data_IF_511537734137
#
_entry.id   IF_511537734137
#
_cell.length_a   1.000
_cell.length_b   1.000
_cell.length_c   1.000
_cell.angle_alpha   90.00
_cell.angle_beta   90.00
_cell.angle_gamma   90.00
#
_symmetry.space_group_name_H-M   'P 1'
#
loop_
_entity.id
_entity.type
_entity.pdbx_description
1 polymer ?
#
# COMPACT_ATOMS: atom_id res chain seq x y z
N UNK A 1 -20.23 13.48 -2.44
CA UNK A 1 -19.52 12.91 -3.45
C UNK A 1 -20.44 12.55 -5.10
N UNK A 2 -20.01 13.75 -6.29
CA UNK A 2 -20.98 13.19 -7.44
C UNK A 2 -20.83 12.15 -8.30
N UNK A 3 -21.74 11.36 -9.37
CA UNK A 3 -21.32 10.70 -10.05
C UNK A 3 -20.36 11.00 -10.87
N UNK A 4 -20.18 12.37 -11.32
CA UNK A 4 -18.73 12.78 -11.96
C UNK A 4 -17.38 12.40 -11.58
N UNK A 5 -17.35 12.79 -10.33
CA UNK A 5 -15.66 12.57 -9.14
C UNK A 5 -15.72 11.25 -9.17
N UNK A 6 -16.99 10.21 -9.60
CA UNK A 6 -17.03 8.38 -9.29
C UNK A 6 -16.08 7.82 -10.70
N UNK A 7 -16.68 8.60 -11.64
CA UNK A 7 -15.98 8.30 -12.98
C UNK A 7 -14.75 8.94 -13.59
N UNK A 8 -14.53 10.18 -12.89
CA UNK A 8 -13.05 10.37 -12.80
C UNK A 8 -11.82 9.24 -11.83
N UNK A 9 -12.34 9.10 -10.89
CA UNK A 9 -11.83 8.00 -9.92
C UNK A 9 -11.31 6.81 -10.60
N UNK A 10 -12.68 6.31 -11.08
CA UNK A 10 -12.30 4.99 -11.54
C UNK A 10 -11.99 5.10 -12.91
N UNK A 11 -11.78 6.45 -13.48
CA UNK A 11 -10.84 6.65 -14.84
C UNK A 11 -9.45 6.30 -14.80
N UNK A 12 -9.28 7.22 -13.66
CA UNK A 12 -7.82 7.27 -13.01
C UNK A 12 -7.44 6.23 -12.17
N UNK A 13 -7.80 5.43 -12.08
CA UNK A 13 -7.74 3.73 -11.35
C UNK A 13 -7.47 3.10 -12.35
N UNK A 14 -8.34 2.92 -13.29
CA UNK A 14 -8.07 1.89 -14.97
C UNK A 14 -7.00 2.38 -15.56
N UNK A 15 -6.78 4.01 -15.78
CA UNK A 15 -5.10 3.97 -16.31
C UNK A 15 -4.38 3.56 -15.24
N UNK A 16 -4.30 3.55 -14.35
CA UNK A 16 -3.04 3.00 -13.20
C UNK A 16 -3.00 2.01 -12.85
N UNK A 17 -4.09 1.25 -13.25
CA UNK A 17 -4.42 -0.75 -13.34
C UNK A 17 -4.36 -1.08 -14.17
N UNK A 18 -4.86 -1.19 -15.58
CA UNK A 18 -5.33 -1.97 -16.83
C UNK A 18 -3.67 -1.55 -17.78
N UNK A 19 -3.08 -0.72 -17.83
CA UNK A 19 -1.95 -0.55 -18.40
C UNK A 19 -0.89 -1.19 -17.67
N UNK A 20 -0.92 -2.66 -17.69
CA UNK A 20 0.32 -3.78 -17.92
C UNK A 20 0.31 -5.26 -18.03
N UNK A 21 -0.26 -5.38 -18.69
CA UNK A 21 0.10 -6.82 -19.35
C UNK A 21 1.40 -6.57 -20.68
N UNK A 22 2.98 -6.75 -20.57
CA UNK A 22 3.43 -7.67 -21.49
C UNK A 22 3.58 -8.81 -21.11
N UNK A 23 3.01 -9.68 -22.54
CA UNK A 23 3.25 -10.96 -22.37
C UNK A 23 4.96 -11.23 -22.61
N UNK A 24 5.63 -11.83 -22.06
CA UNK A 24 7.28 -12.34 -22.27
C UNK A 24 6.67 -12.40 -23.71
N UNK A 25 7.00 -11.58 -24.59
CA UNK A 25 7.16 -10.88 -25.92
C UNK A 25 8.85 -11.57 -25.76
N UNK A 26 9.50 -12.21 -26.24
CA UNK A 26 10.52 -12.58 -27.01
C UNK A 26 12.06 -11.98 -26.80
N UNK A 27 12.70 -12.01 -26.21
CA UNK A 27 14.35 -11.61 -25.89
C UNK A 27 14.42 -10.99 -27.58
N UNK A 28 13.71 -10.01 -27.96
CA UNK A 28 14.38 -9.08 -29.22
C UNK A 28 15.47 -8.49 -28.52
N UNK A 29 16.95 -9.54 -28.55
CA UNK A 29 18.45 -8.71 -28.58
C UNK A 29 19.19 -7.59 -29.39
N UNK A 30 18.04 -6.94 -29.10
CA UNK A 30 18.57 -5.03 -29.13
C UNK A 30 19.43 -5.10 -28.07
N UNK A 31 20.46 -5.81 -28.17
CA UNK A 31 21.51 -4.86 -27.33
C UNK A 31 21.68 -3.97 -28.01
N UNK A 32 21.23 -2.97 -27.44
CA UNK A 32 21.82 -1.15 -27.54
C UNK A 32 22.87 -1.17 -26.90
N UNK A 33 24.15 -1.53 -28.09
CA UNK A 33 25.40 -1.44 -27.90
C UNK A 33 25.71 0.54 -27.61
N UNK A 34 25.14 0.98 -27.20
CA UNK A 34 25.03 2.61 -26.72
C UNK A 34 27.24 2.72 -26.72
N UNK A 35 27.88 3.66 -27.55
CA UNK A 35 29.37 3.41 -27.65
C UNK A 35 29.50 4.14 -26.14
N UNK A 36 30.50 3.86 -25.37
CA UNK A 36 30.77 4.28 -23.88
C UNK A 36 31.90 5.74 -24.46
N UNK A 37 31.87 5.60 -25.29
CA UNK A 37 32.87 7.08 -25.67
C UNK A 37 31.62 8.41 -25.60
N UNK A 38 30.44 7.90 -26.13
CA UNK A 38 29.01 8.91 -25.55
C UNK A 38 28.59 9.70 -24.41
N UNK A 39 29.66 9.46 -23.30
CA UNK A 39 28.89 9.22 -22.48
C UNK A 39 29.54 10.67 -21.65
N UNK A 40 29.12 11.66 -22.04
CA UNK A 40 29.30 13.09 -21.11
C UNK A 40 29.00 13.17 -19.83
N UNK A 41 30.09 13.81 -18.81
CA UNK A 41 29.23 13.77 -17.50
C UNK A 41 28.07 15.00 -17.22
N UNK A 42 27.52 15.28 -17.93
CA UNK A 42 26.29 15.72 -18.20
C UNK A 42 25.09 14.44 -18.56
N UNK A 43 25.31 13.38 -19.29
CA UNK A 43 24.54 12.83 -19.95
C UNK A 43 24.35 11.48 -18.59
N UNK A 44 25.39 11.33 -17.55
CA UNK A 44 25.36 10.57 -16.59
C UNK A 44 24.49 11.20 -15.71
N UNK A 45 24.81 12.56 -15.31
CA UNK A 45 23.91 13.24 -14.90
C UNK A 45 22.56 13.28 -14.21
N UNK A 46 21.89 13.27 -16.11
CA UNK A 46 20.63 13.51 -16.43
C UNK A 46 20.42 12.08 -16.54
N UNK A 47 20.99 11.19 -16.87
CA UNK A 47 20.69 9.13 -16.29
C UNK A 47 19.95 9.07 -14.81
N UNK A 48 21.18 9.61 -14.28
CA UNK A 48 20.92 9.80 -12.84
C UNK A 48 19.43 10.45 -12.08
N UNK A 49 19.36 11.64 -12.97
CA UNK A 49 18.06 12.29 -12.64
C UNK A 49 16.93 11.32 -13.02
N UNK A 50 16.74 10.73 -14.09
CA UNK A 50 15.79 10.03 -14.32
C UNK A 50 15.37 8.92 -13.94
N UNK A 51 16.33 8.27 -13.12
CA UNK A 51 16.74 7.03 -12.49
C UNK A 51 15.71 7.02 -10.96
N UNK A 52 16.50 8.53 -10.08
CA UNK A 52 16.15 8.67 -9.03
C UNK A 52 14.39 8.84 -9.69
N UNK A 53 14.16 9.99 -10.32
CA UNK A 53 12.57 10.03 -10.56
C UNK A 53 11.67 9.34 -11.20
N UNK A 54 12.24 7.94 -11.72
CA UNK A 54 11.31 6.83 -11.80
C UNK A 54 11.07 6.08 -10.70
N UNK A 55 12.17 5.75 -9.35
CA UNK A 55 12.37 5.17 -8.20
C UNK A 55 11.18 6.14 -7.81
N UNK A 56 10.65 7.48 -7.55
CA UNK A 56 9.61 7.94 -6.62
C UNK A 56 8.58 7.60 -7.67
N UNK A 57 8.36 7.51 -8.95
CA UNK A 57 6.89 6.95 -9.60
C UNK A 57 6.84 5.75 -8.88
N UNK A 58 7.57 4.71 -8.59
CA UNK A 58 7.54 3.61 -8.17
C UNK A 58 7.11 3.42 -7.08
N UNK A 59 7.53 4.65 -5.88
CA UNK A 59 7.00 4.78 -4.84
C UNK A 59 5.64 5.05 -4.35
N UNK A 60 5.06 5.47 -5.46
CA UNK A 60 3.95 5.77 -5.65
C UNK A 60 2.94 5.00 -6.30
N UNK A 61 3.11 3.81 -6.77
CA UNK A 61 2.81 2.69 -7.37
C UNK A 61 2.54 2.74 -9.11
N UNK A 62 3.32 4.25 -9.21
CA UNK A 62 3.33 4.18 -10.92
C UNK A 62 4.51 3.61 -11.34
N UNK A 63 4.11 3.16 -12.66
CA UNK A 63 4.79 2.13 -13.53
C UNK A 63 5.70 3.28 -14.35
N UNK A 64 6.81 3.19 -14.37
CA UNK A 64 8.10 3.67 -15.44
C UNK A 64 8.57 2.49 -16.48
N UNK A 65 9.58 2.68 -17.55
CA UNK A 65 10.05 1.89 -18.27
C UNK A 65 11.04 1.27 -17.41
N UNK A 66 11.96 1.74 -16.28
CA UNK A 66 12.65 0.83 -15.36
C UNK A 66 12.07 0.17 -14.34
N UNK A 67 11.06 0.68 -14.19
CA UNK A 67 10.61 -0.15 -13.09
C UNK A 67 9.06 -0.35 -13.24
N UNK A 68 8.92 -1.40 -13.42
CA UNK A 68 7.60 -2.23 -13.67
C UNK A 68 7.04 -2.92 -12.62
N UNK A 69 5.61 -3.61 -12.81
CA UNK A 69 4.80 -4.54 -12.28
C UNK A 69 4.55 -5.73 -12.73
N UNK A 70 5.50 -6.57 -12.24
CA UNK A 70 5.20 -8.06 -12.48
C UNK A 70 4.05 -8.50 -11.70
N UNK A 71 3.09 -9.38 -12.76
CA UNK A 71 1.79 -10.23 -11.79
C UNK A 71 2.01 -11.43 -13.10
N UNK A 72 1.10 -12.95 -12.25
CA UNK A 72 1.03 -13.40 -12.90
C UNK A 72 -0.25 -13.38 -13.68
N UNK A 73 -0.55 -14.20 -14.79
CA UNK A 73 -1.58 -14.53 -15.44
C UNK A 73 -3.06 -14.92 -14.13
N UNK A 74 -4.20 -14.20 -14.00
CA UNK A 74 -4.86 -15.10 -13.35
C UNK A 74 -4.56 -14.67 -11.86
N UNK A 75 -3.49 -14.31 -11.18
CA UNK A 75 -3.28 -14.08 -10.01
C UNK A 75 -3.81 -12.55 -9.01
N UNK A 76 -4.11 -12.80 -8.17
CA UNK A 76 -4.58 -11.88 -7.81
C UNK A 76 -3.72 -11.09 -7.56
N UNK A 77 -4.34 -8.99 -7.71
CA UNK A 77 -3.26 -7.78 -8.02
C UNK A 77 -2.40 -7.69 -6.31
N UNK A 78 -3.03 -8.39 -5.21
CA UNK A 78 -1.75 -8.94 -3.95
C UNK A 78 -1.32 -9.62 -4.21
N UNK A 79 -0.63 -10.60 -5.38
CA UNK A 79 0.17 -10.97 -5.85
C UNK A 79 1.51 -10.99 -6.07
N UNK A 80 1.24 -9.78 -7.43
CA UNK A 80 1.67 -8.87 -8.03
C UNK A 80 3.26 -7.98 -7.48
N UNK A 81 4.15 -7.66 -7.86
CA UNK A 81 5.82 -7.27 -7.22
C UNK A 81 6.07 -6.25 -8.07
N UNK A 82 7.02 -5.09 -7.58
CA UNK A 82 7.73 -4.06 -8.80
C UNK A 82 8.96 -4.32 -8.85
N UNK A 83 9.45 -4.49 -10.57
CA UNK A 83 10.35 -5.11 -10.32
C UNK A 83 11.49 -4.18 -11.33
N UNK A 84 12.52 -4.22 -11.41
CA UNK A 84 14.02 -3.18 -12.26
C UNK A 84 14.24 -3.95 -13.26
N UNK A 85 14.11 -3.45 -14.21
CA UNK A 85 14.18 -4.01 -15.74
C UNK A 85 15.91 -2.86 -15.51
N UNK A 86 16.89 -4.75 -15.72
CA UNK A 86 18.05 -3.91 -15.65
C UNK A 86 18.69 -3.37 -16.57
N UNK A 87 19.34 -1.95 -16.41
CA UNK A 87 19.78 -1.29 -17.67
C UNK A 87 21.38 -1.25 -17.49
N UNK A 88 22.26 -1.56 -18.38
CA UNK A 88 23.92 -1.23 -18.23
C UNK A 88 24.17 0.23 -18.03
N UNK A 89 22.96 0.91 -18.27
CA UNK A 89 23.22 2.19 -18.25
C UNK A 89 23.15 2.75 -17.06
N UNK A 90 22.54 2.14 -16.11
CA UNK A 90 22.16 2.64 -14.72
C UNK A 90 23.49 2.43 -13.85
N UNK A 91 23.92 0.86 -13.94
CA UNK A 91 25.07 0.83 -13.56
C UNK A 91 26.57 1.50 -13.61
N UNK A 92 26.30 2.07 -14.76
CA UNK A 92 27.83 3.11 -15.52
C UNK A 92 27.71 4.24 -15.13
N UNK A 93 26.46 4.58 -14.71
CA UNK A 93 25.77 6.30 -14.41
C UNK A 93 26.20 6.04 -12.91
N UNK A 94 25.46 5.64 -11.91
CA UNK A 94 26.07 4.93 -10.17
C UNK A 94 27.68 4.78 -9.79
N UNK A 95 28.24 4.40 -10.74
CA UNK A 95 29.91 3.74 -10.42
C UNK A 95 29.49 2.86 -10.07
N UNK A 96 28.23 1.55 -9.47
CA UNK A 96 28.39 0.52 -8.76
C UNK A 96 28.17 -0.98 -9.48
N UNK A 97 28.17 -1.84 -8.63
CA UNK A 97 28.18 -3.36 -8.97
C UNK A 97 26.90 -3.61 -9.53
N UNK A 98 26.32 -4.33 -10.40
CA UNK A 98 24.58 -4.80 -10.73
C UNK A 98 24.29 -5.64 -9.35
N UNK A 99 24.87 -6.34 -8.68
CA UNK A 99 24.54 -6.68 -7.14
C UNK A 99 24.69 -5.45 -6.26
N UNK A 100 25.42 -4.97 -6.00
CA UNK A 100 25.02 -3.89 -5.10
C UNK A 100 23.56 -3.10 -5.71
N UNK A 101 23.43 -2.65 -6.36
CA UNK A 101 22.09 -1.58 -6.91
C UNK A 101 21.23 -2.62 -7.34
N UNK A 102 21.14 -3.90 -7.11
CA UNK A 102 19.53 -5.05 -7.00
C UNK A 102 19.52 -4.67 -5.20
N UNK A 103 20.34 -4.74 -4.56
CA UNK A 103 20.70 -5.13 -3.39
C UNK A 103 20.11 -3.74 -2.47
N UNK A 104 20.72 -2.42 -3.38
CA UNK A 104 20.11 -0.96 -2.94
C UNK A 104 18.48 -1.04 -2.92
N UNK A 105 17.87 -1.83 -4.23
CA UNK A 105 16.70 -1.58 -5.06
C UNK A 105 15.54 -2.19 -3.94
N UNK A 106 16.74 -3.60 -3.04
CA UNK A 106 15.43 -4.51 -2.78
C UNK A 106 14.39 -3.79 -1.95
N UNK A 107 14.68 -2.88 -1.23
CA UNK A 107 14.11 -2.07 -0.21
C UNK A 107 12.89 -1.21 -0.52
N UNK A 108 13.62 -0.64 -1.51
CA UNK A 108 12.59 0.77 -2.43
C UNK A 108 11.59 -0.25 -2.91
N UNK A 109 11.92 -1.25 -3.67
CA UNK A 109 10.82 -1.98 -4.95
C UNK A 109 9.95 -2.94 -3.40
N UNK A 110 10.19 -3.47 -2.22
CA UNK A 110 9.20 -3.89 -1.50
C UNK A 110 8.46 -2.91 -1.18
N UNK A 111 9.27 -1.48 -0.45
CA UNK A 111 8.06 -0.86 -0.25
C UNK A 111 6.94 0.18 -1.34
N UNK A 112 7.50 0.24 -2.60
CA UNK A 112 6.72 0.37 -3.39
C UNK A 112 5.38 -0.91 -4.01
N UNK A 113 5.71 -2.02 -3.59
CA UNK A 113 4.81 -3.06 -4.04
C UNK A 113 3.84 -3.17 -2.77
N UNK A 114 4.32 -2.67 -1.56
CA UNK A 114 3.80 -2.29 -0.24
C UNK A 114 2.47 -1.43 -0.40
N UNK A 115 2.81 -0.04 -0.87
CA UNK A 115 2.13 1.12 -1.18
C UNK A 115 1.14 0.58 -2.66
N UNK A 116 1.28 -0.11 -3.49
CA UNK A 116 0.35 -0.19 -4.59
C UNK A 116 -0.51 -1.16 -4.01
N UNK A 117 0.10 -2.56 -3.89
CA UNK A 117 -0.91 -3.43 -3.20
C UNK A 117 -2.01 -2.76 -2.04
N UNK A 118 -1.73 -2.06 -1.01
CA UNK A 118 -2.65 -1.11 -0.45
C UNK A 118 -3.40 -0.48 -1.26
N UNK A 119 -2.94 0.80 -1.69
CA UNK A 119 -3.74 1.95 -2.84
C UNK A 119 -5.03 0.60 -4.00
N UNK A 120 -4.57 -0.46 -4.21
CA UNK A 120 -5.54 -1.62 -4.94
C UNK A 120 -6.52 -1.88 -3.84
N UNK A 121 -6.02 -2.32 -2.57
CA UNK A 121 -6.52 -2.90 -1.53
C UNK A 121 -7.78 -2.04 -1.14
N UNK A 122 -7.59 -0.34 -0.06
CA UNK A 122 -8.43 0.59 -0.48
C UNK A 122 -9.64 1.11 -1.06
N UNK A 123 -9.09 0.93 -2.73
CA UNK A 123 -9.50 1.36 -3.57
C UNK A 123 -11.13 0.50 -4.12
N UNK A 124 -10.55 -0.62 -3.92
CA UNK A 124 -11.77 -1.87 -4.37
C UNK A 124 -13.07 -1.41 -3.83
N UNK A 125 -13.45 -0.84 -3.27
CA UNK A 125 -15.10 -0.63 -2.99
C UNK A 125 -15.43 0.52 -4.11
N UNK A 126 -14.64 0.94 -4.67
CA UNK A 126 -15.21 1.96 -5.96
C UNK A 126 -15.40 0.97 -6.88
N UNK A 127 -15.04 -0.17 -7.08
CA UNK A 127 -14.95 -1.20 -8.74
C UNK A 127 -16.59 -1.34 -8.62
N UNK A 128 -16.95 -1.60 -9.49
CA UNK A 128 -18.68 -2.01 -9.75
C UNK A 128 -18.85 -3.44 -10.17
N UNK A 129 -17.59 -4.19 -9.98
CA UNK A 129 -17.75 -5.68 -10.81
C UNK A 129 -17.21 -6.47 -9.58
N UNK A 130 -17.26 -5.87 -8.43
CA UNK A 130 -17.40 -6.65 -6.86
C UNK A 130 -18.28 -7.39 -7.11
N UNK A 131 -18.28 -9.13 -6.72
CA UNK A 131 -19.38 -9.30 -6.41
C UNK A 131 -18.86 -9.72 -3.93
N UNK A 132 -19.05 -8.33 -4.17
CA UNK A 132 -18.80 -7.98 -2.51
C UNK A 132 -19.28 -8.95 -1.40
N UNK A 133 -17.86 -9.66 -0.99
CA UNK A 133 -17.86 -10.30 0.11
C UNK A 133 -17.92 -8.86 1.03
N UNK A 134 -19.30 -8.55 1.42
CA UNK A 134 -18.64 -7.25 2.80
C UNK A 134 -18.31 -7.70 4.12
N UNK A 135 -17.24 -7.30 4.10
CA UNK A 135 -16.12 -7.76 4.86
C UNK A 135 -16.31 -6.84 6.18
N UNK A 136 -17.70 -6.40 6.57
CA UNK A 136 -18.06 -5.45 7.25
C UNK A 136 -17.84 -4.01 7.82
N UNK A 137 -18.38 -3.17 8.76
CA UNK A 137 -18.00 -1.51 9.08
C UNK A 137 -16.30 -1.02 9.17
N UNK A 138 -15.60 -2.12 10.30
CA UNK A 138 -15.24 -2.13 10.86
C UNK A 138 -13.87 -2.22 9.76
N UNK A 139 -13.65 -3.52 8.66
CA UNK A 139 -12.69 -3.12 7.60
C UNK A 139 -13.14 -2.02 6.36
N UNK A 140 -14.36 -1.61 6.70
CA UNK A 140 -14.50 -0.47 5.56
C UNK A 140 -13.50 0.87 5.88
N UNK A 141 -14.04 1.21 7.45
CA UNK A 141 -13.83 2.35 8.39
C UNK A 141 -11.85 1.88 8.13
N UNK A 142 -11.61 0.87 8.29
CA UNK A 142 -9.82 0.97 8.35
C UNK A 142 -9.72 1.05 6.78
N UNK A 143 -10.00 0.47 5.35
CA UNK A 143 -9.80 0.84 4.25
C UNK A 143 -10.01 2.39 3.76
N UNK A 144 -10.97 3.61 4.35
CA UNK A 144 -11.69 4.58 4.33
C UNK A 144 -9.66 4.99 5.05
N UNK A 145 -9.62 4.69 6.08
CA UNK A 145 -8.56 5.00 6.94
C UNK A 145 -7.27 5.25 6.47
N UNK A 146 -6.87 4.09 5.54
CA UNK A 146 -5.94 4.00 5.09
C UNK A 146 -5.57 4.77 3.29
N UNK A 147 -6.58 4.89 2.77
CA UNK A 147 -7.07 5.68 1.59
C UNK A 147 -6.73 7.28 1.82
N UNK A 148 -6.90 7.33 3.14
CA UNK A 148 -6.56 8.79 3.67
C UNK A 148 -4.85 8.93 4.05
N UNK A 149 -4.73 7.96 4.54
CA UNK A 149 -3.21 8.29 4.76
C UNK A 149 -2.31 7.79 3.68
N UNK A 150 -2.80 7.14 3.00
CA UNK A 150 -1.58 7.03 1.63
C UNK A 150 -1.70 8.12 0.62
N UNK A 151 -2.73 8.88 0.64
CA UNK A 151 -2.90 10.42 0.43
C UNK A 151 -2.23 11.15 1.59
N UNK A 152 -1.41 11.23 2.11
CA UNK A 152 -1.00 11.94 3.06
C UNK A 152 0.50 11.86 2.69
N UNK A 153 0.55 10.38 2.57
CA UNK A 153 1.79 9.51 2.42
C UNK A 153 2.45 10.31 0.80
N UNK A 154 1.51 10.11 -0.21
CA UNK A 154 1.78 10.90 -1.31
C UNK A 154 2.35 12.16 -1.76
N UNK A 155 2.06 13.37 -0.49
CA UNK A 155 1.84 14.50 -0.95
C UNK A 155 3.47 14.81 0.30
N UNK A 156 3.10 14.13 1.33
CA UNK A 156 4.15 13.96 2.30
C UNK A 156 5.97 13.74 1.35
N UNK A 157 5.62 12.76 0.37
CA UNK A 157 6.58 12.43 -0.08
C UNK A 157 7.21 13.27 -1.80
N UNK A 158 6.01 13.38 -2.05
CA UNK A 158 6.39 15.01 -2.95
C UNK A 158 7.17 15.89 -2.64
N UNK A 159 6.37 16.35 -1.57
CA UNK A 159 7.09 17.98 -0.45
C UNK A 159 8.86 17.50 -0.19
N UNK A 160 8.91 16.23 0.36
CA UNK A 160 10.03 16.42 1.02
C UNK A 160 11.42 15.73 -0.24
N UNK A 161 10.96 15.44 -0.85
CA UNK A 161 11.95 15.25 -2.26
C UNK A 161 12.21 16.52 -3.13
N UNK A 162 11.00 17.13 -3.00
CA UNK A 162 11.05 18.90 -3.99
C UNK A 162 11.97 19.45 -3.03
N UNK A 163 12.39 19.20 -1.50
CA UNK A 163 13.56 20.11 -0.62
C UNK A 163 14.64 19.40 -1.12
N UNK A 164 14.71 18.13 -1.13
CA UNK A 164 15.79 17.21 -1.24
C UNK A 164 16.40 18.22 -2.26
N UNK A 165 15.73 18.10 -3.97
CA UNK A 165 16.21 18.45 -4.94
C UNK A 165 16.48 19.86 -5.29
N UNK A 166 16.16 20.90 -4.31
CA UNK A 166 16.37 21.86 -4.20
C UNK A 166 17.37 21.93 -3.23
N UNK A 167 17.66 21.57 -2.20
CA UNK A 167 18.92 21.88 -1.30
C UNK A 167 19.92 20.75 -2.01
N UNK A 168 20.23 19.77 -3.09
CA UNK A 168 21.05 18.58 -3.33
C UNK A 168 21.37 18.92 -4.34
N UNK A 169 22.80 19.86 -5.33
CA UNK A 169 22.95 20.53 -6.54
C UNK A 169 24.40 18.95 -7.03
N UNK A 170 24.91 18.49 -6.37
CA UNK A 170 26.29 18.07 -6.78
C UNK A 170 26.80 16.66 -5.91
N UNK A 171 26.63 15.92 -5.33
CA UNK A 171 26.82 14.82 -4.47
C UNK A 171 26.67 13.78 -5.47
N UNK A 172 27.79 12.78 -5.40
CA UNK A 172 28.74 11.90 -5.79
C UNK A 172 28.21 10.11 -4.83
N UNK A 173 27.23 10.74 -3.96
CA UNK A 173 26.31 9.96 -3.30
C UNK A 173 25.13 10.21 -3.30
N UNK A 174 24.95 10.59 -4.35
CA UNK A 174 23.01 10.59 -4.34
C UNK A 174 22.10 9.79 -3.78
N UNK A 175 22.39 8.41 -4.27
CA UNK A 175 21.48 7.47 -4.04
C UNK A 175 21.43 7.15 -2.58
N UNK A 176 22.67 6.43 -1.80
CA UNK A 176 22.80 6.36 -0.07
C UNK A 176 22.22 8.06 0.11
N UNK A 177 21.58 9.47 -0.18
CA UNK A 177 21.37 10.52 0.85
C UNK A 177 19.77 9.99 0.33
N UNK A 178 19.31 9.68 -0.98
CA UNK A 178 18.00 9.50 -1.20
C UNK A 178 17.38 8.56 -0.14
N UNK A 179 18.21 7.10 -0.20
CA UNK A 179 17.59 6.04 1.35
C UNK A 179 17.50 6.32 2.54
N UNK A 180 18.50 7.29 2.44
CA UNK A 180 18.32 8.01 4.33
C UNK A 180 17.10 8.55 4.13
N UNK A 181 16.60 9.80 3.17
CA UNK A 181 15.67 10.37 3.74
C UNK A 181 14.25 9.02 3.37
N UNK A 182 14.43 8.79 2.37
CA UNK A 182 13.03 7.45 2.37
C UNK A 182 13.00 6.31 3.65
N UNK A 183 14.04 6.47 4.00
CA UNK A 183 14.05 4.80 5.22
C UNK A 183 12.60 4.93 6.41
N UNK A 184 12.49 6.51 6.81
CA UNK A 184 11.16 6.35 7.53
C UNK A 184 10.20 6.53 7.18
N UNK A 185 9.54 6.62 6.04
CA UNK A 185 8.39 6.40 4.82
C UNK A 185 8.60 4.74 4.73
N UNK A 186 9.35 3.92 4.25
CA UNK A 186 9.65 3.16 3.77
C UNK A 186 9.16 2.14 4.75
N UNK A 187 10.02 2.56 5.76
CA UNK A 187 10.04 1.55 7.19
C UNK A 187 8.31 1.53 7.75
N UNK A 188 7.58 2.43 7.40
CA UNK A 188 5.84 2.81 7.79
C UNK A 188 5.13 2.31 7.05
N UNK A 189 5.43 2.20 5.45
CA UNK A 189 4.84 1.60 4.80
C UNK A 189 4.90 0.16 4.58
N UNK A 190 6.36 -0.47 4.82
CA UNK A 190 6.08 -1.89 5.48
C UNK A 190 5.40 -2.05 6.44
N UNK A 191 5.89 -1.65 7.30
CA UNK A 191 4.73 -1.91 8.77
C UNK A 191 3.07 -2.01 8.68
N UNK A 192 3.11 -1.02 8.08
CA UNK A 192 1.41 -0.68 7.85
C UNK A 192 0.98 -1.86 6.82
N UNK A 193 1.98 -1.85 5.67
CA UNK A 193 1.35 -3.14 4.87
C UNK A 193 1.42 -5.02 6.01
N UNK A 194 2.33 -5.15 6.55
CA UNK A 194 2.18 -5.97 7.00
C UNK A 194 1.11 -6.40 7.85
N UNK A 195 0.77 -4.90 8.26
CA UNK A 195 -0.55 -4.92 9.44
C UNK A 195 -1.89 -5.10 8.14
N UNK A 196 -1.80 -4.67 7.53
CA UNK A 196 -2.89 -5.13 5.95
C UNK A 196 -2.82 -6.60 5.81
N UNK A 197 -1.93 -7.47 6.05
CA UNK A 197 -1.95 -8.50 5.58
C UNK A 197 -1.59 -8.66 4.37
N UNK A 198 -0.86 -8.02 3.52
CA UNK A 198 -0.58 -7.38 1.66
C UNK A 198 0.83 -7.98 1.80
N UNK A 199 1.93 -7.42 2.66
CA UNK A 199 3.29 -8.25 3.17
C UNK A 199 3.12 -9.67 3.77
N UNK A 200 3.01 -10.64 2.90
CA UNK A 200 3.58 -11.88 3.81
C UNK A 200 5.34 -12.01 3.83
N UNK A 201 5.73 -11.59 5.33
CA UNK A 201 7.32 -12.15 5.13
C UNK A 201 7.53 -13.67 4.77
N UNK A 202 7.64 -14.54 3.81
CA UNK A 202 8.01 -15.53 4.12
C UNK A 202 9.67 -15.53 4.34
N UNK A 203 9.96 -15.24 5.53
CA UNK A 203 10.69 -15.63 6.42
C UNK A 203 10.73 -15.82 7.53
N UNK A 204 11.07 -17.69 7.29
CA UNK A 204 11.48 -18.20 8.25
C UNK A 204 11.33 -18.62 9.75
N UNK A 205 10.12 -17.83 10.34
CA UNK A 205 9.76 -18.74 11.82
C UNK A 205 8.53 -18.23 11.63
N UNK A 206 8.22 -20.13 12.24
CA UNK A 206 6.69 -19.70 12.45
C UNK A 206 5.42 -19.79 11.08
N UNK A 207 5.74 -20.94 10.77
CA UNK A 207 4.30 -21.41 9.38
C UNK A 207 3.18 -21.41 10.44
N UNK A 208 3.28 -20.80 11.80
CA UNK A 208 1.59 -21.06 12.67
C UNK A 208 1.22 -19.62 12.55
N UNK A 209 1.70 -18.58 12.05
CA UNK A 209 0.88 -17.06 12.35
C UNK A 209 0.32 -16.51 10.70
N UNK A 210 0.70 -17.31 10.00
CA UNK A 210 0.04 -16.66 8.69
C UNK A 210 -1.32 -16.49 8.94
N UNK A 211 -1.57 -15.90 9.67
CA UNK A 211 -3.33 -15.07 10.02
C UNK A 211 -3.52 -14.29 8.45
N UNK A 212 -4.41 -15.05 8.00
CA UNK A 212 -5.42 -13.93 6.66
C UNK A 212 -5.84 -13.12 6.95
N UNK A 213 -5.16 -11.67 7.24
CA UNK A 213 -6.03 -10.37 7.82
C UNK A 213 -6.65 -10.35 6.95
N UNK A 214 -6.93 -10.26 5.84
CA UNK A 214 -8.14 -10.37 5.04
C UNK A 214 -9.13 -11.00 5.27
N UNK A 215 -9.42 -12.06 6.01
CA UNK A 215 -10.33 -12.67 6.16
C UNK A 215 -10.58 -12.80 7.77
N UNK A 216 -9.90 -11.78 8.77
CA UNK A 216 -10.58 -11.31 9.89
C UNK A 216 -11.70 -10.11 9.63
N UNK A 217 -12.51 -9.93 10.52
CA UNK A 217 -13.76 -8.83 10.07
C UNK A 217 -13.96 -8.56 11.59
N UNK A 218 -14.72 -7.66 11.77
CA UNK A 218 -15.18 -6.94 13.45
C UNK A 218 -13.89 -7.20 14.64
N UNK A 219 -14.65 -7.76 15.74
CA UNK A 219 -13.63 -7.99 16.61
C UNK A 219 -12.35 -8.13 16.48
N UNK A 220 -11.97 -9.10 15.90
CA UNK A 220 -11.00 -9.98 15.65
C UNK A 220 -9.73 -9.10 15.28
N UNK A 221 -10.41 -8.45 14.04
CA UNK A 221 -9.64 -7.55 13.30
C UNK A 221 -9.02 -6.35 14.29
N UNK A 222 -10.16 -5.70 15.16
CA UNK A 222 -10.06 -4.71 16.02
C UNK A 222 -8.39 -4.97 16.96
N UNK A 223 -8.35 -6.53 17.48
CA UNK A 223 -7.63 -6.92 18.23
C UNK A 223 -6.31 -7.41 17.67
N UNK A 224 -6.17 -7.57 16.49
CA UNK A 224 -5.41 -8.04 15.80
C UNK A 224 -4.42 -6.38 15.81
N UNK A 225 -5.59 -5.49 14.36
CA UNK A 225 -4.37 -4.03 14.74
C UNK A 225 -4.29 -3.77 15.36
N UNK A 226 -4.89 -3.12 17.12
CA UNK A 226 -4.72 -3.00 18.51
C UNK A 226 -3.01 -3.93 18.94
N UNK A 227 -2.76 -5.43 18.54
CA UNK A 227 -1.59 -6.00 18.99
C UNK A 227 -0.57 -5.32 18.22
N UNK A 228 -0.78 -5.01 16.72
CA UNK A 228 0.53 -4.32 15.76
C UNK A 228 0.14 -3.09 16.53
N UNK A 229 -0.53 -2.27 16.27
CA UNK A 229 -0.52 -0.77 17.27
C UNK A 229 0.46 -0.43 18.41
N UNK A 230 0.20 -1.56 19.50
CA UNK A 230 0.67 -1.56 20.60
C UNK A 230 2.16 -1.82 20.45
N UNK A 231 2.83 -2.96 19.93
CA UNK A 231 4.14 -3.44 19.53
C UNK A 231 5.04 -2.30 18.57
N UNK A 232 4.51 -1.33 17.99
CA UNK A 232 5.09 0.18 17.06
C UNK A 232 5.62 0.68 17.70
N UNK A 233 6.52 1.50 17.51
CA UNK A 233 6.94 3.21 17.94
C UNK A 233 5.90 3.94 17.25
N UNK A 234 6.03 4.84 18.17
CA UNK A 234 5.00 6.33 18.21
C UNK A 234 5.22 7.43 16.88
N UNK A 235 5.94 6.63 15.73
CA UNK A 235 6.09 7.32 14.63
C UNK A 235 5.60 6.26 13.55
N UNK A 236 4.92 5.04 13.62
CA UNK A 236 4.12 4.74 12.95
C UNK A 236 2.78 5.08 12.70
N UNK A 237 2.05 5.23 11.34
CA UNK A 237 0.66 4.93 11.34
C UNK A 237 -0.18 4.50 11.70
N UNK A 238 -0.34 3.04 12.64
CA UNK A 238 -0.66 2.14 12.58
C UNK A 238 -1.29 2.29 13.86
N UNK A 239 -1.39 3.13 15.06
CA UNK A 239 -2.22 3.59 16.16
C UNK A 239 -3.26 4.68 15.38
N UNK A 240 -2.64 5.30 14.50
CA UNK A 240 -3.92 6.53 13.78
C UNK A 240 -4.98 5.44 12.89
N UNK A 241 -4.70 4.50 12.14
CA UNK A 241 -5.59 3.47 11.51
C UNK A 241 -6.15 2.21 12.77
N UNK A 242 -5.46 2.18 13.91
CA UNK A 242 -6.42 1.51 14.91
C UNK A 242 -7.68 2.59 14.96
N UNK A 243 -7.22 3.99 15.87
CA UNK A 243 -8.45 4.82 16.09
C UNK A 243 -9.13 4.67 15.21
N UNK A 244 -9.06 5.51 13.95
CA UNK A 244 -10.06 5.30 12.56
C UNK A 244 -10.57 4.15 12.78
N UNK A 245 -10.61 2.63 12.68
CA UNK A 245 -11.04 1.37 12.52
C UNK A 245 -11.98 1.14 13.80
N UNK A 246 -11.68 1.65 14.89
CA UNK A 246 -12.68 1.41 16.15
C UNK A 246 -13.88 2.09 16.07
N UNK A 247 -13.35 3.77 15.03
CA UNK A 247 -15.14 4.17 15.23
C UNK A 247 -16.55 3.69 15.16
N UNK A 248 -16.37 2.15 14.44
CA UNK A 248 -17.98 1.91 14.17
C UNK A 248 -18.22 1.33 15.06
N UNK A 249 -17.08 0.38 16.35
CA UNK A 249 -17.48 -0.51 17.46
C UNK A 249 -17.93 0.77 18.34
N UNK A 250 -16.85 2.16 18.56
CA UNK A 250 -17.42 2.88 19.92
C UNK A 250 -18.77 3.57 19.65
N UNK A 251 -19.02 3.76 18.41
CA UNK A 251 -20.59 4.16 17.55
C UNK A 251 -21.82 3.05 18.19
N UNK A 252 -21.11 2.02 17.88
CA UNK A 252 -22.64 0.62 18.42
C UNK A 252 -22.51 0.93 20.03
N UNK A 253 -21.14 0.89 20.29
CA UNK A 253 -21.22 0.80 22.29
C UNK A 253 -22.03 1.98 22.33
N UNK A 254 -21.89 3.27 22.13
CA UNK A 254 -22.87 4.35 21.99
C UNK A 254 -24.57 4.16 22.14
N UNK A 255 -24.77 3.28 21.37
CA UNK A 255 -25.94 3.63 20.50
C UNK A 255 -26.60 2.44 21.17
N UNK A 256 -26.03 1.05 21.85
CA UNK A 256 -26.26 -0.10 22.50
C UNK A 256 -26.50 0.84 24.05
N UNK A 257 -25.44 1.29 24.87
CA UNK A 257 -25.67 1.73 26.18
C UNK A 257 -26.81 2.74 26.96
N UNK A 258 -26.47 4.18 25.41
CA UNK A 258 -26.81 5.36 26.05
C UNK A 258 -29.06 5.39 25.29
N UNK A 259 -28.98 4.46 23.89
CA UNK A 259 -30.43 4.50 23.33
C UNK A 259 -30.96 2.95 23.54
N UNK A 260 -30.01 2.07 24.14
CA UNK A 260 -30.74 0.40 23.94
C UNK A 260 -31.10 0.20 22.98
N UNK A 261 -30.38 0.64 21.61
CA UNK A 261 -30.62 0.22 20.45
C UNK A 261 -29.17 -0.75 19.60
N UNK A 262 -29.72 -1.68 19.30
CA UNK A 262 -29.07 -2.67 18.69
C UNK A 262 -28.57 -2.88 17.44
N UNK A 263 -27.70 -1.65 17.22
CA UNK A 263 -27.44 -1.78 15.34
C UNK A 263 -26.16 -2.62 14.82
N UNK A 264 -26.60 -3.80 14.89
CA UNK A 264 -25.09 -4.66 13.97
C UNK A 264 -25.39 -5.44 12.70
N UNK A 265 -25.44 -4.95 12.02
CA UNK A 265 -25.79 -5.58 10.48
C UNK A 265 -25.23 -6.58 9.93
N UNK A 266 -24.22 -7.07 10.58
CA UNK A 266 -22.80 -7.36 10.17
C UNK A 266 -22.45 -8.56 11.04
N UNK A 267 -23.12 -8.65 11.98
CA UNK A 267 -22.76 -9.81 13.96
C UNK A 267 -21.01 -9.47 13.80
N UNK A 268 -20.73 -7.83 14.11
CA UNK A 268 -19.06 -7.75 14.27
C UNK A 268 -18.53 -8.14 15.69
N UNK A 269 -19.69 -7.55 16.36
CA UNK A 269 -19.45 -7.14 17.79
C UNK A 269 -19.79 -8.60 18.76
N UNK A 270 -20.41 -9.44 18.34
CA UNK A 270 -20.12 -11.02 19.27
C UNK A 270 -21.28 -10.66 20.19
N UNK A 271 -22.08 -9.52 20.52
CA UNK A 271 -23.20 -9.06 21.14
C UNK A 271 -24.31 -9.60 20.30
N UNK A 272 -25.17 -10.92 20.93
CA UNK A 272 -26.13 -11.11 20.32
C UNK A 272 -27.50 -11.12 20.97
N UNK A 273 -28.49 -10.38 20.75
CA UNK A 273 -29.88 -10.24 21.48
C UNK A 273 -30.56 -11.26 21.68
N UNK A 274 -30.71 -11.75 22.80
CA UNK A 274 -31.65 -12.80 23.29
C UNK A 274 -32.81 -13.02 23.14
N UNK A 275 -33.40 -13.50 21.96
CA UNK A 275 -34.47 -13.34 21.58
C UNK A 275 -35.69 -13.74 22.43
N UNK A 276 -35.42 -14.04 23.69
CA UNK A 276 -35.99 -14.40 24.75
C UNK A 276 -36.39 -13.20 25.53
N UNK A 277 -36.32 -12.20 25.19
CA UNK A 277 -36.70 -10.89 25.99
C UNK A 277 -37.44 -9.93 24.84
N UNK A 278 -37.42 -10.68 24.08
CA UNK A 278 -38.28 -9.99 22.67
C UNK A 278 -40.07 -9.74 23.05
N UNK A 279 -40.07 -11.08 23.42
CA UNK A 279 -41.56 -11.82 23.88
C UNK A 279 -42.46 -11.36 24.47
N UNK A 280 -41.50 -10.80 26.00
CA UNK A 280 -41.98 -10.25 27.19
C UNK A 280 -42.82 -9.15 26.97
N UNK A 281 -42.63 -7.97 26.31
CA UNK A 281 -43.16 -7.09 25.93
C UNK A 281 -45.15 -7.06 25.69
N UNK A 282 -44.70 -7.90 25.22
CA UNK A 282 -46.35 -8.54 25.10
C UNK A 282 -47.23 -8.98 25.96
N UNK A 283 -46.65 -9.49 26.98
CA UNK A 283 -47.55 -10.36 28.23
C UNK A 283 -47.72 -9.50 29.58
N UNK A 284 -47.95 -8.36 29.27
CA UNK A 284 -48.34 -7.48 30.32
C UNK A 284 -49.21 -6.74 29.69
N UNK A 285 -50.75 -6.94 29.34
CA UNK A 285 -52.23 -6.51 29.66
C UNK A 285 -52.60 -6.72 30.60
N UNK A 286 -52.79 -6.12 31.66
CA UNK A 286 -53.82 -6.43 32.90
C UNK A 286 -54.48 -5.18 33.11
#
# INVERSE_FOLDING_TARGET
>A
MGPLAIHALLCAFKSRYQSSFRPQASEDNSSSAVPLDSLSSERIASLRKEFIHDLLLAHLGIISHRFYWQQGFGESYLCGSFVWRVDPLDIVAFQVTHGSLVSYLRTHLRAATAFRRLDWLSSRPLLPDATTEYRGNVWSALMHAVSEWLRVYSITLEDAYGRYVASNRTETHELLALTRLLKPFMTNMLTVAHACGVLSDARGSDVSQNVRVQSLSGLRLLAWLGRQAASTTNRSALPFLFHRATAPFLRFLHLWVQEGVHEDPFNEFAISLNSRFLFRKGAFCF
#
